data_IF_732096047062
#
_entry.id   IF_732096047062
#
_cell.length_a   1.000
_cell.length_b   1.000
_cell.length_c   1.000
_cell.angle_alpha   90.00
_cell.angle_beta   90.00
_cell.angle_gamma   90.00
#
_symmetry.space_group_name_H-M   'P 1'
#
loop_
_entity.id
_entity.type
_entity.pdbx_description
1 polymer ?
#
# COMPACT_ATOMS: atom_id res chain seq x y z
N UNK A 1 13.08 -4.13 -5.96
CA UNK A 1 11.66 -4.02 -6.50
C UNK A 1 12.04 -2.57 -7.03
N UNK A 2 11.61 -1.45 -8.06
CA UNK A 2 12.34 -0.05 -7.97
C UNK A 2 11.05 0.81 -7.87
N UNK A 3 10.68 2.22 -7.80
CA UNK A 3 10.00 2.90 -6.77
C UNK A 3 8.85 2.81 -8.30
N UNK A 4 9.24 2.58 -9.55
CA UNK A 4 8.43 2.69 -10.51
C UNK A 4 7.36 1.13 -10.83
N UNK A 5 8.36 0.11 -10.33
CA UNK A 5 7.72 -1.22 -10.59
C UNK A 5 6.65 -1.00 -9.51
N UNK A 6 6.21 -0.56 -8.16
CA UNK A 6 5.68 -0.73 -7.18
C UNK A 6 4.10 0.15 -7.62
N UNK A 7 4.64 1.45 -8.27
CA UNK A 7 3.27 2.28 -8.65
C UNK A 7 2.68 1.69 -10.17
N UNK A 8 3.80 1.10 -11.10
CA UNK A 8 3.00 1.06 -12.25
C UNK A 8 2.53 -0.62 -12.18
N UNK A 9 2.63 -1.25 -10.89
CA UNK A 9 2.63 -2.83 -11.53
C UNK A 9 2.10 -3.64 -9.95
N UNK A 10 2.58 -3.22 -9.04
CA UNK A 10 2.19 -3.65 -8.02
C UNK A 10 0.97 -3.20 -6.87
N UNK A 11 1.08 -1.53 -7.19
CA UNK A 11 0.08 -0.59 -5.70
C UNK A 11 -1.59 -0.83 -6.53
N UNK A 12 -1.27 -0.25 -7.92
CA UNK A 12 -2.73 -0.21 -8.94
C UNK A 12 -3.89 -1.24 -8.02
N UNK A 13 -3.62 -1.95 -8.40
CA UNK A 13 -5.05 -2.83 -7.82
C UNK A 13 -5.24 -2.77 -6.44
N UNK A 14 -4.52 -2.52 -5.59
CA UNK A 14 -4.82 -2.09 -3.82
C UNK A 14 -5.44 -0.73 -4.02
N UNK A 15 -4.95 0.11 -4.78
CA UNK A 15 -5.63 1.42 -4.83
C UNK A 15 -6.60 1.81 -5.20
N UNK A 16 -6.62 1.02 -6.35
CA UNK A 16 -8.62 0.97 -6.69
C UNK A 16 -9.40 0.42 -6.23
N UNK A 17 -8.61 -0.93 -5.10
CA UNK A 17 -9.60 -1.42 -4.09
C UNK A 17 -9.98 0.04 -2.89
N UNK A 18 -8.95 0.80 -2.51
CA UNK A 18 -9.45 1.63 -1.56
C UNK A 18 -10.61 3.29 -2.32
N UNK A 19 -9.84 3.62 -3.69
CA UNK A 19 -10.07 4.30 -4.04
C UNK A 19 -11.71 4.60 -4.04
N UNK A 20 -11.63 3.31 -5.31
CA UNK A 20 -12.84 2.71 -6.04
C UNK A 20 -14.05 2.17 -5.21
N UNK A 21 -13.06 0.88 -4.63
CA UNK A 21 -13.94 0.14 -3.60
C UNK A 21 -14.33 0.49 -2.13
N UNK A 22 -13.77 1.45 -1.91
CA UNK A 22 -14.12 2.11 -0.09
C UNK A 22 -13.95 0.82 0.60
N UNK A 23 -13.13 0.29 0.23
CA UNK A 23 -13.07 -1.11 1.44
C UNK A 23 -12.46 0.03 2.43
N UNK A 24 -12.63 -0.79 3.77
CA UNK A 24 -12.88 -0.77 5.52
C UNK A 24 -11.24 -0.73 5.97
N UNK A 25 -10.63 -2.32 5.31
CA UNK A 25 -8.86 -2.53 5.26
C UNK A 25 -7.94 -3.35 4.34
N UNK A 26 -6.82 -2.92 5.17
CA UNK A 26 -5.91 -3.34 3.93
C UNK A 26 -5.09 -4.43 5.01
N UNK A 27 -4.76 -5.66 4.45
CA UNK A 27 -3.48 -6.12 5.35
C UNK A 27 -2.14 -6.09 4.45
N UNK A 28 -1.26 -5.71 5.59
CA UNK A 28 0.39 -6.00 5.44
C UNK A 28 0.61 -7.64 4.69
N UNK A 29 1.82 -8.02 4.04
CA UNK A 29 1.91 -9.19 3.89
C UNK A 29 3.63 -9.20 4.88
N UNK A 30 3.59 -10.16 5.02
CA UNK A 30 4.34 -11.06 5.71
C UNK A 30 6.11 -10.97 5.33
N UNK A 31 6.08 -10.93 4.08
CA UNK A 31 7.39 -10.40 3.50
C UNK A 31 8.29 -9.20 3.75
N UNK A 32 9.14 -9.07 3.03
CA UNK A 32 9.77 -7.77 3.34
C UNK A 32 10.12 -7.37 2.14
N UNK A 33 9.84 -5.81 1.74
CA UNK A 33 9.86 -5.09 0.56
C UNK A 33 11.58 -4.44 0.45
N UNK A 34 12.26 -4.32 -0.50
CA UNK A 34 13.21 -3.98 -0.27
C UNK A 34 14.24 -3.38 1.25
N UNK A 35 14.36 -4.60 1.67
CA UNK A 35 14.57 -5.04 3.45
C UNK A 35 13.83 -4.41 3.99
N UNK A 36 12.96 -3.89 4.02
CA UNK A 36 11.63 -3.40 5.10
C UNK A 36 10.40 -4.11 5.38
N UNK A 37 10.28 -4.65 6.42
CA UNK A 37 8.98 -5.18 6.72
C UNK A 37 7.82 -5.19 6.29
N UNK A 38 6.94 -4.89 5.55
CA UNK A 38 5.91 -4.07 4.94
C UNK A 38 4.66 -3.91 6.29
N UNK A 39 4.76 -4.48 6.76
CA UNK A 39 3.74 -4.20 8.35
C UNK A 39 4.50 -2.89 9.00
N UNK A 40 6.17 -2.89 8.72
CA UNK A 40 6.46 -1.87 9.87
C UNK A 40 7.06 -0.79 8.97
N UNK A 41 6.67 -0.84 7.53
CA UNK A 41 6.76 0.21 7.14
C UNK A 41 5.55 1.32 7.15
N UNK A 42 5.98 2.42 7.84
CA UNK A 42 5.18 3.73 7.56
C UNK A 42 5.02 4.54 6.09
N UNK A 43 5.99 4.60 5.42
CA UNK A 43 6.07 5.18 4.76
C UNK A 43 4.92 4.33 3.58
N UNK A 44 4.83 2.89 3.69
CA UNK A 44 4.00 2.45 2.58
C UNK A 44 2.73 2.41 3.62
N UNK A 45 2.29 2.50 5.04
CA UNK A 45 0.77 2.45 5.50
C UNK A 45 0.71 3.96 6.15
N UNK A 46 1.48 4.52 6.48
CA UNK A 46 1.08 5.59 6.61
C UNK A 46 0.64 6.99 5.62
N UNK A 47 2.20 7.25 4.87
CA UNK A 47 2.31 7.61 3.01
C UNK A 47 1.31 7.16 2.43
N UNK A 48 1.43 6.30 2.16
CA UNK A 48 0.63 5.98 0.95
C UNK A 48 -0.96 5.51 1.14
N UNK A 49 -1.15 3.80 1.73
CA UNK A 49 -2.26 4.11 2.30
C UNK A 49 -2.97 4.28 2.66
N UNK A 50 -3.08 5.48 3.84
CA UNK A 50 -3.52 6.24 4.19
C UNK A 50 -3.57 8.06 4.50
N UNK A 51 -2.17 8.30 3.67
CA UNK A 51 -2.25 9.57 3.57
C UNK A 51 -2.39 9.93 1.94
N UNK A 52 -2.04 9.45 0.87
CA UNK A 52 -2.18 9.15 -0.60
C UNK A 52 -3.54 8.87 -0.85
N UNK A 53 -4.01 7.34 -0.60
CA UNK A 53 -5.22 7.13 -0.67
C UNK A 53 -6.58 6.97 -0.16
N UNK A 54 -6.06 7.70 0.96
CA UNK A 54 -7.13 8.11 2.27
C UNK A 54 -7.96 7.21 2.64
N UNK A 55 -7.54 5.90 2.72
CA UNK A 55 -7.92 4.34 3.53
C UNK A 55 -8.80 5.21 4.77
N UNK A 56 -9.98 5.20 5.30
CA UNK A 56 -10.32 5.13 6.50
C UNK A 56 -11.42 4.53 7.03
N UNK A 57 -10.01 3.53 7.71
CA UNK A 57 -10.60 2.23 8.62
C UNK A 57 -9.53 2.22 9.70
#
# INVERSE_FOLDING_TARGET
VTKQDLEDTFQPPFESCVIDGHVASVMCSYNQVNGVPTCADPNLLAGTVRGEWKLNG
#
